data_IF_363475233978
#
_entry.id   IF_363475233978
#
_cell.length_a   1.000
_cell.length_b   1.000
_cell.length_c   1.000
_cell.angle_alpha   90.00
_cell.angle_beta   90.00
_cell.angle_gamma   90.00
#
_symmetry.space_group_name_H-M   'P 1'
#
loop_
_entity.id
_entity.type
_entity.pdbx_description
1 polymer ?
#
# COMPACT_ATOMS: atom_id res chain seq x y z
N UNK A 1 11.77 17.73 4.86
CA UNK A 1 11.55 16.45 4.93
C UNK A 1 10.64 16.48 3.78
N UNK A 2 11.31 14.75 2.93
CA UNK A 2 10.67 14.30 1.56
C UNK A 2 9.99 13.20 1.85
N UNK A 3 8.49 13.34 1.80
CA UNK A 3 7.74 12.30 2.11
C UNK A 3 7.08 11.52 0.55
N UNK A 4 7.13 10.24 0.30
CA UNK A 4 6.95 9.67 -0.45
C UNK A 4 5.72 9.19 0.36
N UNK A 5 4.36 9.33 -0.26
CA UNK A 5 3.43 8.58 0.31
C UNK A 5 3.03 7.33 -1.62
N UNK A 6 2.93 6.47 0.01
CA UNK A 6 2.22 5.11 -1.26
C UNK A 6 1.05 4.87 -0.97
N UNK A 7 -0.17 4.74 -1.77
CA UNK A 7 -1.34 4.20 -1.85
C UNK A 7 -1.73 3.22 -1.80
N UNK A 8 -2.85 2.38 -1.52
CA UNK A 8 -3.15 0.50 -1.72
C UNK A 8 -3.25 0.06 -3.21
N UNK A 9 -2.23 -0.70 -3.82
CA UNK A 9 -2.27 -1.20 -4.92
C UNK A 9 -0.89 -0.14 -5.65
N UNK A 10 0.17 0.28 -4.88
CA UNK A 10 1.15 1.01 -5.24
C UNK A 10 2.40 0.47 -4.18
N UNK A 11 3.54 0.43 -4.83
CA UNK A 11 4.66 0.18 -4.46
C UNK A 11 5.86 1.25 -4.91
N UNK A 12 6.57 1.65 -3.67
CA UNK A 12 8.03 2.23 -4.07
C UNK A 12 9.36 1.95 -3.53
N UNK A 13 10.30 1.86 -4.49
CA UNK A 13 11.80 1.83 -4.03
C UNK A 13 12.46 3.24 -3.77
N UNK A 14 13.62 3.02 -3.19
CA UNK A 14 14.65 4.03 -3.01
C UNK A 14 15.74 3.23 -2.40
N UNK A 15 17.27 4.17 -2.28
CA UNK A 15 18.00 4.18 -1.51
C UNK A 15 18.07 4.96 -0.22
N UNK A 16 18.64 4.11 0.60
CA UNK A 16 19.34 5.02 2.20
C UNK A 16 19.87 6.46 1.58
N UNK A 17 20.24 6.92 0.44
CA UNK A 17 20.84 7.96 0.11
C UNK A 17 20.68 8.84 -0.89
N UNK A 18 19.23 8.80 -0.77
CA UNK A 18 18.17 9.49 -1.90
C UNK A 18 17.83 11.01 -1.09
N UNK A 19 18.38 11.74 -2.34
CA UNK A 19 17.96 13.38 -1.91
C UNK A 19 16.67 13.78 -2.03
N UNK A 20 15.86 13.25 -2.43
CA UNK A 20 14.14 13.72 -2.65
C UNK A 20 13.55 13.11 -1.56
N UNK A 21 13.60 11.74 -1.04
CA UNK A 21 12.54 11.06 -0.31
C UNK A 21 13.82 11.09 1.16
N UNK A 22 13.16 11.10 2.07
CA UNK A 22 13.69 10.40 3.42
C UNK A 22 12.30 9.92 4.15
N UNK A 23 11.42 9.93 3.92
CA UNK A 23 10.54 8.99 4.96
C UNK A 23 8.93 8.36 3.69
N UNK A 24 9.33 7.05 3.49
CA UNK A 24 8.03 6.21 2.64
C UNK A 24 7.07 6.09 3.38
N UNK A 25 5.70 6.38 3.28
CA UNK A 25 4.65 5.97 3.86
C UNK A 25 3.39 5.55 3.40
N UNK A 26 2.23 4.87 4.66
CA UNK A 26 1.55 4.02 3.67
C UNK A 26 0.30 4.06 5.34
N UNK A 27 -0.74 4.33 4.63
CA UNK A 27 -2.01 4.43 5.95
C UNK A 27 -3.24 3.87 5.61
N UNK A 28 -4.40 3.97 6.05
CA UNK A 28 -5.59 3.07 5.70
C UNK A 28 -5.45 1.60 5.67
N UNK A 29 -4.36 0.73 6.14
CA UNK A 29 -4.74 -0.78 6.31
C UNK A 29 -5.30 -1.17 7.61
N UNK A 30 -6.66 -1.07 6.69
CA UNK A 30 -7.74 -2.35 7.84
C UNK A 30 -7.55 -3.55 7.53
N UNK A 31 -7.71 -3.74 6.30
CA UNK A 31 -7.71 -5.46 5.86
C UNK A 31 -6.24 -5.77 5.50
N UNK A 32 -6.09 -4.27 4.46
CA UNK A 32 -4.73 -4.75 3.78
C UNK A 32 -3.75 -4.67 4.86
N UNK A 33 -2.37 -5.26 3.96
CA UNK A 33 -0.73 -4.79 4.86
C UNK A 33 -0.03 -4.18 3.63
N UNK A 34 0.50 -3.55 4.82
CA UNK A 34 2.01 -2.99 4.36
C UNK A 34 2.93 -3.69 4.44
N UNK A 35 4.24 -3.49 3.31
CA UNK A 35 5.47 -4.91 3.45
C UNK A 35 6.01 -3.41 3.24
N UNK A 36 7.40 -4.09 3.87
CA UNK A 36 9.04 -3.12 3.69
C UNK A 36 9.66 -4.57 3.93
N UNK A 37 10.55 -4.17 2.49
CA UNK A 37 11.54 -5.36 2.02
C UNK A 37 13.03 -4.43 1.96
N UNK A 38 14.30 -4.72 2.80
CA UNK A 38 15.10 -4.18 2.57
C UNK A 38 16.23 -4.45 3.08
N UNK A 39 17.19 -3.97 1.95
CA UNK A 39 18.77 -4.88 2.03
C UNK A 39 19.47 -3.94 3.08
N UNK A 40 19.74 -5.16 3.85
CA UNK A 40 20.59 -4.25 5.48
C UNK A 40 22.20 -3.40 4.84
N UNK A 41 22.62 -3.67 3.93
CA UNK A 41 24.19 -3.58 3.92
C UNK A 41 23.60 -2.59 2.95
N UNK A 42 23.27 -2.28 2.07
CA UNK A 42 22.78 -1.20 0.85
C UNK A 42 21.83 -0.18 1.92
N UNK A 43 21.03 -0.46 2.67
CA UNK A 43 19.56 0.40 2.82
C UNK A 43 19.16 0.83 1.53
N UNK A 44 19.25 -0.28 0.81
CA UNK A 44 18.20 0.08 -0.09
C UNK A 44 16.56 -0.67 0.40
N UNK A 45 15.38 0.01 -0.32
CA UNK A 45 14.09 -0.24 0.91
C UNK A 45 13.17 0.07 -0.03
N UNK A 46 11.91 -0.81 -0.01
CA UNK A 46 10.95 -1.00 -0.95
C UNK A 46 9.52 -0.91 -0.04
N UNK A 47 8.70 -0.01 -0.07
CA UNK A 47 7.60 -0.55 0.94
C UNK A 47 6.48 -0.47 -0.53
N UNK A 48 5.38 -1.48 0.27
CA UNK A 48 4.29 -1.62 -0.85
C UNK A 48 2.99 -1.80 -0.03
N UNK A 49 1.88 -1.05 -0.26
CA UNK A 49 0.25 -1.98 0.01
C UNK A 49 -0.25 -2.61 -0.63
N UNK A 50 -0.37 -3.85 0.33
CA UNK A 50 -1.44 -4.89 -0.29
C UNK A 50 -2.52 -4.58 0.15
N UNK A 51 -3.63 -5.04 -0.62
CA UNK A 51 -4.94 -5.44 -0.82
C UNK A 51 -5.07 -6.91 -1.61
N UNK A 52 -4.32 -7.72 -1.68
CA UNK A 52 -4.82 -9.43 -1.98
C UNK A 52 -4.52 -9.21 -3.30
N UNK A 53 -5.03 -8.11 -4.43
CA UNK A 53 -4.26 -7.85 -5.93
C UNK A 53 -3.15 -7.74 -6.10
N UNK A 54 -2.74 -8.58 -7.64
CA UNK A 54 -1.50 -8.37 -7.83
C UNK A 54 -0.34 -9.07 -6.84
N UNK A 55 -0.42 -9.25 -5.87
CA UNK A 55 0.70 -10.20 -5.17
C UNK A 55 1.91 -10.45 -5.52
N UNK A 56 1.53 -11.63 -6.17
CA UNK A 56 2.76 -12.31 -6.59
C UNK A 56 3.86 -11.51 -7.36
N UNK A 57 2.96 -10.48 -8.48
CA UNK A 57 3.99 -9.90 -9.28
C UNK A 57 4.21 -8.91 -8.60
N UNK A 58 3.61 -7.88 -7.74
CA UNK A 58 4.42 -7.25 -6.22
C UNK A 58 5.42 -7.31 -5.94
N UNK A 59 5.15 -8.22 -5.10
CA UNK A 59 6.15 -9.12 -4.55
C UNK A 59 7.92 -9.51 -5.40
N UNK A 60 7.53 -9.86 -6.01
CA UNK A 60 8.69 -10.64 -7.44
C UNK A 60 9.20 -8.91 -8.08
N UNK A 61 8.50 -8.23 -7.89
CA UNK A 61 9.22 -6.87 -8.74
C UNK A 61 9.97 -6.16 -7.60
N UNK A 62 9.04 -6.15 -6.26
CA UNK A 62 10.01 -5.16 -5.27
C UNK A 62 11.07 -5.79 -4.74
N UNK A 63 11.42 -7.18 -4.48
CA UNK A 63 12.43 -8.00 -4.01
C UNK A 63 13.52 -7.51 -5.60
N UNK A 64 13.34 -7.73 -6.48
CA UNK A 64 14.14 -7.28 -7.74
C UNK A 64 14.38 -5.93 -7.66
N UNK A 65 13.98 -4.88 -7.30
CA UNK A 65 14.06 -3.59 -7.36
C UNK A 65 15.00 -3.66 -5.97
N UNK A 66 14.60 -3.84 -4.82
CA UNK A 66 15.67 -4.09 -3.76
C UNK A 66 16.75 -5.01 -4.13
N UNK A 67 17.10 -5.38 -4.97
CA UNK A 67 18.53 -6.65 -5.22
C UNK A 67 19.22 -5.67 -6.47
N UNK A 68 18.46 -4.93 -7.43
CA UNK A 68 18.68 -3.94 -7.87
C UNK A 68 19.67 -2.67 -7.65
N UNK A 69 19.09 -2.61 -6.69
CA UNK A 69 18.68 -1.15 -5.75
C UNK A 69 20.40 -1.11 -4.94
N UNK A 70 20.90 -2.98 -4.99
CA UNK A 70 21.67 -3.08 -3.80
C UNK A 70 23.21 -3.63 -4.68
N UNK A 71 23.10 -3.66 -5.79
CA UNK A 71 24.30 -4.17 -6.27
C UNK A 71 25.55 -2.94 -6.09
N UNK A 72 26.34 -3.61 -6.00
CA UNK A 72 27.96 -3.15 -5.28
C UNK A 72 27.84 -3.49 -3.75
N UNK A 73 27.10 -3.90 -3.37
CA UNK A 73 26.95 -4.01 -1.79
C UNK A 73 26.97 -5.49 -1.31
N UNK A 74 28.54 -6.19 -1.31
CA UNK A 74 28.49 -7.80 -1.32
C UNK A 74 27.91 -8.26 0.57
N UNK A 75 28.01 -6.97 0.90
CA UNK A 75 27.90 -7.28 2.74
C UNK A 75 25.66 -7.09 2.91
N UNK A 76 25.00 -8.09 3.44
CA UNK A 76 23.80 -7.38 4.55
C UNK A 76 23.08 -8.69 3.49
N UNK A 77 21.73 -8.99 4.10
CA UNK A 77 20.80 -9.79 3.73
C UNK A 77 19.34 -9.12 3.50
N UNK A 78 17.96 -9.38 3.20
CA UNK A 78 17.16 -9.33 2.72
C UNK A 78 15.87 -8.53 3.55
N UNK A 79 15.86 -8.15 4.43
CA UNK A 79 14.48 -8.07 5.33
C UNK A 79 13.28 -7.79 4.87
N UNK A 80 12.11 -8.36 5.52
CA UNK A 80 11.07 -8.53 5.07
C UNK A 80 10.36 -7.70 6.89
N UNK A 81 9.46 -7.03 6.28
CA UNK A 81 8.93 -6.47 7.39
C UNK A 81 7.16 -6.36 7.20
N UNK A 82 6.17 -6.97 7.98
CA UNK A 82 4.61 -6.91 7.43
C UNK A 82 4.00 -6.23 8.78
N UNK A 83 2.99 -4.92 8.57
CA UNK A 83 2.46 -4.56 9.45
C UNK A 83 0.81 -4.25 8.51
N UNK A 84 -0.66 -4.07 9.54
CA UNK A 84 -1.69 -4.18 9.38
C UNK A 84 -2.35 -5.51 8.79
N UNK A 85 -3.53 -5.24 8.44
CA UNK A 85 -4.83 -6.27 9.24
C UNK A 85 -5.11 -6.51 10.36
N UNK A 86 -6.20 -6.88 10.69
CA UNK A 86 -6.45 -7.13 11.89
C UNK A 86 -7.39 -8.44 11.93
N UNK A 87 -7.86 -8.79 12.73
CA UNK A 87 -8.40 -10.18 13.38
C UNK A 87 -10.17 -10.12 12.79
N UNK A 88 -10.20 -9.85 11.58
CA UNK A 88 -11.39 -9.63 10.55
C UNK A 88 -12.61 -10.74 10.52
N UNK A 89 -13.74 -10.03 10.63
CA UNK A 89 -15.01 -11.12 10.33
C UNK A 89 -14.94 -12.20 9.17
N UNK A 90 -14.13 -11.66 8.26
CA UNK A 90 -14.62 -11.75 6.69
C UNK A 90 -13.17 -12.93 6.09
N UNK A 91 -12.01 -13.08 7.25
CA UNK A 91 -10.75 -13.66 7.41
C UNK A 91 -10.12 -12.47 5.76
N UNK A 92 -10.48 -11.55 5.63
CA UNK A 92 -9.18 -11.19 4.77
C UNK A 92 -7.91 -10.67 5.06
N UNK A 93 -7.74 -10.12 6.00
CA UNK A 93 -6.33 -9.96 6.63
C UNK A 93 -5.83 -11.25 6.56
N UNK A 94 -5.88 -12.37 7.27
CA UNK A 94 -5.60 -13.99 7.26
C UNK A 94 -5.12 -14.19 5.89
N UNK A 95 -6.31 -14.57 4.73
CA UNK A 95 -5.86 -15.06 4.02
C UNK A 95 -4.93 -13.83 2.66
N UNK A 96 -5.45 -12.70 2.94
CA UNK A 96 -4.04 -11.69 2.41
C UNK A 96 -2.46 -12.11 2.91
N UNK A 97 -2.46 -12.46 3.79
CA UNK A 97 -0.78 -12.65 5.23
C UNK A 97 -0.64 -13.89 4.63
N UNK A 98 -1.38 -14.92 4.30
CA UNK A 98 -1.20 -16.03 3.45
C UNK A 98 -0.64 -15.41 2.13
N UNK A 99 -0.89 -15.13 1.07
CA UNK A 99 -0.54 -15.08 -0.27
C UNK A 99 0.36 -14.11 0.11
N UNK A 100 0.81 -12.89 0.98
CA UNK A 100 2.21 -12.36 1.07
C UNK A 100 3.24 -13.23 1.29
N UNK A 101 3.03 -14.37 2.31
CA UNK A 101 4.18 -15.30 2.59
C UNK A 101 4.16 -16.33 1.47
N UNK A 102 3.07 -16.58 0.60
CA UNK A 102 3.37 -17.59 -0.40
C UNK A 102 4.22 -17.00 -1.21
N UNK A 103 4.11 -15.85 -1.66
CA UNK A 103 4.95 -15.37 -2.60
C UNK A 103 6.14 -14.78 -2.34
N UNK A 104 6.42 -14.85 -0.78
CA UNK A 104 7.81 -14.28 -0.33
C UNK A 104 8.39 -15.70 -0.65
N UNK A 105 7.98 -16.77 -0.30
CA UNK A 105 8.20 -17.79 -0.03
C UNK A 105 9.16 -18.76 -1.51
N UNK A 106 8.29 -17.88 -2.41
CA UNK A 106 8.57 -18.73 -3.89
C UNK A 106 9.18 -18.01 -4.41
N UNK A 107 10.54 -17.19 -3.80
CA UNK A 107 11.44 -16.67 -4.03
C UNK A 107 13.04 -17.19 -3.90
N UNK A 108 13.92 -16.59 -5.40
CA UNK A 108 14.63 -17.69 -5.29
C UNK A 108 15.99 -17.30 -4.34
N UNK A 109 15.59 -16.64 -3.15
CA UNK A 109 16.78 -15.68 -2.18
C UNK A 109 16.48 -15.74 -1.23
N UNK A 110 17.56 -15.75 -0.09
CA UNK A 110 17.40 -15.44 1.00
C UNK A 110 16.41 -14.50 1.71
N UNK A 111 15.01 -14.45 2.57
CA UNK A 111 14.46 -13.22 3.04
C UNK A 111 14.25 -13.51 4.72
N UNK A 112 14.80 -12.69 5.68
CA UNK A 112 14.76 -13.10 6.61
C UNK A 112 13.11 -12.28 7.00
N UNK A 113 12.50 -12.42 7.35
CA UNK A 113 11.26 -12.12 8.26
C UNK A 113 11.50 -11.27 9.99
N UNK A 114 11.54 -9.81 9.51
CA UNK A 114 12.57 -9.23 10.73
C UNK A 114 11.46 -8.49 11.81
N UNK A 115 9.76 -8.58 11.01
CA UNK A 115 8.97 -8.22 11.50
C UNK A 115 7.57 -8.57 11.12
N UNK A 116 6.85 -8.82 11.82
CA UNK A 116 5.16 -8.92 11.59
C UNK A 116 4.11 -8.65 12.76
N UNK A 117 3.95 -7.84 12.28
CA UNK A 117 2.63 -7.17 13.65
C UNK A 117 1.41 -7.06 12.49
N UNK A 118 0.63 -8.55 12.12
CA UNK A 118 -0.04 -8.33 11.04
C UNK A 118 -1.23 -9.46 12.21
N UNK A 119 -2.71 -9.50 11.55
CA UNK A 119 -4.10 -10.05 12.11
C UNK A 119 -4.16 -9.90 13.21
N UNK A 120 -3.59 -11.00 14.30
CA UNK A 120 -3.97 -11.01 15.87
C UNK A 120 -3.14 -10.04 16.48
N UNK A 121 -1.88 -10.09 16.27
CA UNK A 121 -1.03 -8.76 16.94
C UNK A 121 -1.20 -7.62 16.13
N UNK A 122 -2.03 -7.66 15.45
CA UNK A 122 -1.64 -6.24 15.36
C UNK A 122 -3.66 -5.51 15.66
N UNK A 123 -4.35 -6.61 16.82
CA UNK A 123 -5.49 -6.49 16.80
C UNK A 123 -6.06 -6.19 18.26
N UNK A 124 -7.27 -5.24 18.31
CA UNK A 124 -7.61 -4.75 19.85
C UNK A 124 -9.12 -4.84 19.77
N UNK A 125 -9.62 -5.06 21.06
CA UNK A 125 -11.00 -4.99 20.95
C UNK A 125 -11.69 -3.83 21.30
N UNK A 126 -12.67 -3.56 20.69
CA UNK A 126 -13.67 -2.47 21.11
C UNK A 126 -14.87 -2.37 21.11
N UNK A 127 -15.75 -2.01 22.35
CA UNK A 127 -17.09 -2.43 22.08
C UNK A 127 -17.71 -3.90 21.52
N UNK A 128 -16.40 -5.04 21.53
CA UNK A 128 -16.87 -6.13 21.10
C UNK A 128 -16.10 -6.44 19.61
N UNK A 129 -16.06 -5.59 19.28
CA UNK A 129 -15.73 -5.06 17.30
C UNK A 129 -14.36 -5.33 17.77
N UNK A 130 -13.34 -6.44 16.98
CA UNK A 130 -12.21 -6.29 16.48
C UNK A 130 -11.52 -5.14 15.69
N UNK A 131 -10.53 -4.16 16.48
CA UNK A 131 -10.28 -3.14 15.48
C UNK A 131 -8.41 -3.40 15.44
N UNK A 132 -7.65 -2.53 14.18
CA UNK A 132 -6.82 -2.62 13.57
C UNK A 132 -6.35 -1.64 14.89
N UNK A 133 -4.86 -1.97 15.23
CA UNK A 133 -4.27 -1.37 16.14
C UNK A 133 -3.21 -0.04 15.67
N UNK A 134 -2.68 -0.20 14.20
CA UNK A 134 -1.99 0.51 13.03
C UNK A 134 -2.20 0.10 11.87
N UNK A 135 -2.85 1.39 11.63
CA UNK A 135 -3.28 1.33 10.48
C UNK A 135 -2.35 2.21 8.92
N UNK A 136 -1.22 2.33 9.57
CA UNK A 136 -0.31 3.33 8.94
C UNK A 136 1.21 3.15 9.59
N UNK A 137 1.99 2.67 8.54
CA UNK A 137 3.39 3.17 8.96
C UNK A 137 4.33 4.02 8.44
N UNK A 138 5.52 4.50 8.65
CA UNK A 138 6.71 5.45 8.18
C UNK A 138 7.99 4.44 8.34
N UNK A 139 8.59 4.74 7.26
CA UNK A 139 9.76 4.25 7.14
C UNK A 139 10.79 5.03 6.82
N UNK A 140 11.94 5.78 7.61
CA UNK A 140 12.78 6.15 7.66
C UNK A 140 13.96 6.01 7.00
N UNK A 141 13.66 6.18 5.50
CA UNK A 141 15.02 5.63 4.66
C UNK A 141 16.67 5.21 4.92
N UNK A 142 17.23 6.25 5.66
CA UNK A 142 18.51 6.34 6.10
C UNK A 142 18.44 5.25 7.12
N UNK A 143 17.77 5.32 7.84
CA UNK A 143 18.10 4.38 9.25
C UNK A 143 17.27 2.75 8.92
N UNK A 144 16.51 2.80 8.26
CA UNK A 144 15.70 1.72 8.19
C UNK A 144 14.20 1.54 9.59
N UNK A 145 14.14 2.37 10.22
CA UNK A 145 13.60 2.55 10.74
C UNK A 145 11.93 2.70 10.87
N UNK A 146 11.01 1.71 11.54
CA UNK A 146 9.86 1.80 10.87
C UNK A 146 9.02 2.08 12.45
N UNK A 147 7.65 2.98 12.43
CA UNK A 147 7.58 3.99 13.10
C UNK A 147 5.74 3.91 12.51
N UNK A 148 4.90 3.44 13.57
CA UNK A 148 3.56 4.10 13.21
C UNK A 148 3.08 5.29 13.21
N UNK A 149 2.65 5.09 11.78
CA UNK A 149 1.94 6.92 11.67
C UNK A 149 0.77 7.13 10.49
N UNK A 150 0.88 8.48 10.88
CA UNK A 150 -0.62 8.93 9.94
C UNK A 150 -0.27 10.04 8.67
N UNK A 151 -1.01 10.14 7.90
CA UNK A 151 -0.55 10.69 6.60
C UNK A 151 -1.86 12.19 6.65
N UNK A 152 -1.94 13.25 6.54
CA UNK A 152 -2.98 14.11 6.18
C UNK A 152 -2.49 14.34 4.74
N UNK A 153 -1.56 14.64 3.96
CA UNK A 153 -0.42 14.57 2.72
C UNK A 153 -0.25 13.72 2.03
N UNK A 154 -1.48 12.67 1.33
CA UNK A 154 -1.26 12.06 0.40
C UNK A 154 -1.33 11.96 -1.12
N UNK A 155 -0.54 13.30 -1.43
CA UNK A 155 -0.70 13.70 -2.97
C UNK A 155 0.37 13.29 -3.55
N UNK A 156 0.56 13.94 -4.99
CA UNK A 156 0.23 14.39 -5.81
C UNK A 156 -0.45 13.53 -6.03
N UNK A 157 -1.53 14.12 -6.50
CA UNK A 157 -3.14 13.27 -8.23
C UNK A 157 -3.68 12.58 -7.02
N UNK A 158 -4.15 11.80 -5.93
CA UNK A 158 -4.50 11.42 -5.16
C UNK A 158 -6.16 10.67 -5.81
N UNK A 159 -6.62 11.61 -6.40
CA UNK A 159 -8.01 10.90 -6.63
C UNK A 159 -7.70 9.94 -7.86
N UNK A 160 -6.76 10.81 -9.03
CA UNK A 160 -6.05 9.77 -10.17
C UNK A 160 -5.72 8.26 -9.97
N UNK A 161 -4.67 8.52 -8.60
CA UNK A 161 -4.31 6.96 -8.28
C UNK A 161 -5.11 6.26 -8.05
N UNK A 162 -6.17 6.56 -6.93
CA UNK A 162 -7.06 5.71 -6.46
C UNK A 162 -8.36 5.82 -7.47
N UNK A 163 -9.11 6.48 -8.39
CA UNK A 163 -9.53 5.94 -9.80
C UNK A 163 -8.85 4.70 -10.35
N UNK A 164 -7.94 4.38 -10.58
CA UNK A 164 -7.07 3.33 -10.72
C UNK A 164 -7.35 1.92 -10.11
N UNK A 165 -7.06 2.10 -8.93
CA UNK A 165 -7.33 0.65 -8.36
C UNK A 165 -9.07 0.48 -7.92
N UNK A 166 -10.03 1.04 -7.64
CA UNK A 166 -11.65 1.30 -7.54
C UNK A 166 -11.90 1.53 -9.12
N UNK A 167 -11.54 1.49 -9.76
CA UNK A 167 -11.78 0.91 -11.63
C UNK A 167 -11.50 -0.61 -11.42
N UNK A 168 -10.99 -0.97 -10.75
CA UNK A 168 -10.35 -2.73 -10.57
C UNK A 168 -9.40 -3.31 -11.57
N UNK A 169 -8.63 -2.05 -11.64
CA UNK A 169 -7.40 -2.57 -12.03
C UNK A 169 -6.30 -2.84 -11.17
N UNK A 170 -5.64 -4.66 -11.30
CA UNK A 170 -5.35 -5.66 -10.31
C UNK A 170 -3.77 -5.35 -10.08
N UNK A 171 -2.98 -4.65 -10.82
CA UNK A 171 -2.03 -4.22 -10.68
C UNK A 171 -1.28 -3.73 -9.87
N UNK A 172 -0.42 -4.04 -9.18
CA UNK A 172 0.62 -2.83 -7.89
C UNK A 172 1.71 -2.68 -8.54
N UNK A 173 1.87 -0.81 -8.98
CA UNK A 173 2.34 -0.07 -9.70
C UNK A 173 3.71 0.42 -8.49
N UNK A 174 4.77 0.18 -9.35
CA UNK A 174 5.79 1.17 -8.91
C UNK A 174 6.56 2.35 -9.48
N UNK A 175 5.77 3.36 -8.61
CA UNK A 175 5.60 4.38 -8.77
C UNK A 175 6.93 5.52 -8.54
N UNK A 176 7.71 5.06 -8.11
CA UNK A 176 8.85 6.01 -7.82
C UNK A 176 10.30 5.91 -9.04
N UNK A 177 11.13 6.54 -9.08
CA UNK A 177 12.32 6.52 -10.00
C UNK A 177 13.20 6.97 -8.90
N UNK A 178 14.00 6.70 -8.50
CA UNK A 178 15.17 7.23 -7.08
C UNK A 178 16.41 7.53 -8.27
N UNK A 179 16.51 7.00 -9.25
CA UNK A 179 17.46 7.54 -10.09
C UNK A 179 17.29 9.02 -10.62
N UNK A 180 16.08 9.38 -10.98
CA UNK A 180 15.55 10.83 -11.14
C UNK A 180 15.20 11.52 -10.19
N UNK A 181 14.69 11.01 -9.13
CA UNK A 181 14.42 11.83 -8.24
C UNK A 181 12.77 11.93 -8.57
N UNK A 182 11.82 11.49 -10.05
CA UNK A 182 10.48 11.53 -10.15
C UNK A 182 9.51 10.68 -9.64
N UNK A 183 8.40 10.95 -8.81
CA UNK A 183 7.39 10.28 -8.92
C UNK A 183 6.66 9.97 -10.64
N UNK A 184 6.17 8.67 -10.92
CA UNK A 184 5.87 7.93 -11.91
C UNK A 184 4.20 8.21 -11.84
N UNK A 185 3.53 8.76 -12.10
CA UNK A 185 1.95 8.69 -12.28
C UNK A 185 1.64 8.78 -13.25
N UNK A 186 0.93 7.50 -13.85
CA UNK A 186 0.13 7.17 -15.07
C UNK A 186 1.22 7.07 -16.47
N UNK A 187 0.63 7.09 -17.41
CA UNK A 187 -0.63 7.14 -17.55
C UNK A 187 -1.37 6.00 -17.44
N UNK A 188 -2.57 6.48 -17.42
CA UNK A 188 -3.83 5.35 -16.71
C UNK A 188 -4.67 4.93 -17.45
N UNK A 189 -5.15 3.47 -17.87
CA UNK A 189 -5.71 3.13 -18.59
C UNK A 189 -7.18 2.39 -17.45
N UNK A 190 -8.36 2.70 -17.70
CA UNK A 190 -9.60 1.95 -16.96
C UNK A 190 -10.80 2.40 -17.70
N UNK A 191 -11.39 1.70 -17.50
CA UNK A 191 -12.55 1.36 -17.93
C UNK A 191 -14.07 2.35 -17.44
N UNK A 192 -14.43 2.94 -17.91
CA UNK A 192 -15.78 3.63 -17.33
C UNK A 192 -16.33 2.85 -16.59
N UNK A 193 -16.86 3.64 -14.62
CA UNK A 193 -17.23 2.44 -13.82
C UNK A 193 -18.59 2.72 -14.27
N UNK A 194 -19.63 1.57 -14.74
CA UNK A 194 -20.79 1.73 -14.92
C UNK A 194 -21.64 2.33 -13.13
N UNK A 195 -22.74 2.80 -13.93
CA UNK A 195 -23.30 3.35 -12.21
C UNK A 195 -22.87 4.25 -11.70
N UNK A 196 -21.31 5.27 -11.91
CA UNK A 196 -20.95 5.82 -11.39
C UNK A 196 -21.52 7.34 -10.30
N UNK A 197 -22.39 7.60 -11.60
CA UNK A 197 -23.66 8.19 -11.04
C UNK A 197 -24.92 8.11 -9.64
N UNK A 198 -25.34 6.91 -9.68
CA UNK A 198 -26.08 6.09 -8.99
C UNK A 198 -25.00 5.78 -7.62
N UNK A 199 -23.52 5.20 -7.76
CA UNK A 199 -22.71 5.37 -6.05
C UNK A 199 -23.11 6.74 -5.72
N UNK A 200 -22.49 7.57 -6.17
CA UNK A 200 -22.36 9.03 -6.11
C UNK A 200 -23.58 9.25 -5.32
N UNK A 201 -24.88 9.28 -5.73
CA UNK A 201 -26.49 9.72 -4.75
C UNK A 201 -26.40 8.38 -3.63
N UNK A 202 -25.99 7.59 -4.00
CA UNK A 202 -26.10 7.08 -2.60
C UNK A 202 -25.70 7.34 -1.13
N UNK A 203 -26.14 7.18 -0.05
CA UNK A 203 -25.98 7.67 1.68
C UNK A 203 -24.50 7.28 1.96
N UNK A 204 -24.05 7.57 2.74
CA UNK A 204 -22.57 7.60 3.62
C UNK A 204 -22.58 5.76 4.12
N UNK A 205 -23.39 5.94 4.75
CA UNK A 205 -23.56 3.95 5.30
C UNK A 205 -23.73 3.00 4.10
N UNK A 206 -24.16 3.41 3.01
CA UNK A 206 -24.38 2.53 1.74
C UNK A 206 -22.88 2.17 1.57
N UNK A 207 -22.49 3.36 1.32
CA UNK A 207 -21.16 3.81 0.34
C UNK A 207 -20.25 2.70 0.97
N UNK A 208 -20.26 2.64 2.31
CA UNK A 208 -19.39 2.45 3.67
C UNK A 208 -19.54 0.57 3.53
N UNK A 209 -20.89 0.20 3.96
CA UNK A 209 -21.19 -1.23 3.26
C UNK A 209 -20.53 -2.20 2.25
N UNK A 210 -20.41 -1.22 1.06
CA UNK A 210 -20.11 -1.75 -0.12
C UNK A 210 -19.01 -1.60 -0.61
N UNK A 211 -18.50 -0.57 -0.34
CA UNK A 211 -16.72 -0.06 -1.07
C UNK A 211 -15.83 -0.62 -0.13
N UNK A 212 -16.20 -0.99 1.07
CA UNK A 212 -15.07 -1.29 2.01
C UNK A 212 -15.50 -2.81 2.80
N UNK A 213 -14.33 -3.19 3.03
CA UNK A 213 -13.92 -4.59 3.57
C UNK A 213 -14.32 -5.03 4.64
N UNK A 214 -13.94 -3.71 5.36
CA UNK A 214 -14.58 -3.80 6.84
C UNK A 214 -14.91 -2.40 7.30
N UNK A 215 -16.34 -2.50 7.38
CA UNK A 215 -17.03 -1.49 7.46
C UNK A 215 -17.20 -0.31 9.04
N UNK A 216 -16.62 -1.29 10.09
CA UNK A 216 -16.91 -0.86 11.33
C UNK A 216 -15.72 -0.21 11.44
N UNK A 217 -14.80 -0.39 10.91
CA UNK A 217 -13.27 -0.42 11.29
C UNK A 217 -12.58 0.61 10.47
N UNK A 218 -13.52 1.27 9.94
CA UNK A 218 -12.61 2.21 8.70
C UNK A 218 -12.43 3.68 9.36
N UNK A 219 -11.59 4.47 8.91
CA UNK A 219 -11.05 5.58 9.15
C UNK A 219 -12.31 6.42 8.71
N UNK A 220 -12.56 7.59 9.71
CA UNK A 220 -13.75 8.72 9.38
C UNK A 220 -13.73 9.51 8.03
N UNK A 221 -12.52 9.48 7.72
CA UNK A 221 -12.43 9.94 6.05
C UNK A 221 -12.59 9.19 4.96
N UNK A 222 -12.94 7.86 5.03
CA UNK A 222 -12.83 7.05 4.18
C UNK A 222 -14.26 7.16 2.74
N UNK A 223 -15.30 7.48 3.47
CA UNK A 223 -16.47 7.52 2.92
C UNK A 223 -16.10 9.26 2.05
N UNK A 224 -15.33 9.73 2.32
CA UNK A 224 -15.37 11.20 1.38
C UNK A 224 -14.02 10.58 0.59
N UNK A 225 -13.20 10.10 0.81
CA UNK A 225 -12.11 9.45 -0.19
C UNK A 225 -12.69 8.72 -1.31
N UNK A 226 -14.11 7.68 -0.96
CA UNK A 226 -14.68 7.12 -1.96
C UNK A 226 -15.28 8.34 -2.53
N UNK A 227 -16.07 9.18 -2.38
CA UNK A 227 -16.88 9.82 -3.20
C UNK A 227 -16.04 10.82 -4.23
N UNK A 228 -14.85 11.01 -3.66
CA UNK A 228 -13.92 12.12 -4.39
C UNK A 228 -13.06 11.57 -5.50
N UNK A 229 -12.89 10.18 -5.12
CA UNK A 229 -12.64 9.34 -6.52
C UNK A 229 -13.59 8.49 -7.46
N UNK A 230 -14.79 8.60 -6.99
CA UNK A 230 -15.89 8.07 -7.78
C UNK A 230 -16.23 9.43 -8.78
N UNK A 231 -16.15 10.90 -8.35
CA UNK A 231 -16.38 11.66 -8.88
C UNK A 231 -15.06 12.11 -10.05
N UNK A 232 -14.02 11.74 -9.12
CA UNK A 232 -12.96 11.84 -10.74
C UNK A 232 -12.81 10.89 -11.55
N UNK A 233 -13.52 9.77 -11.52
CA UNK A 233 -13.60 8.66 -12.83
C UNK A 233 -15.17 9.16 -13.41
N UNK A 234 -16.22 9.79 -12.72
CA UNK A 234 -17.05 10.94 -13.20
C UNK A 234 -16.59 11.97 -14.69
N UNK A 235 -15.72 12.47 -14.04
CA UNK A 235 -15.11 13.68 -14.81
C UNK A 235 -14.28 13.07 -15.56
N UNK A 236 -13.76 12.05 -15.56
CA UNK A 236 -12.24 11.26 -16.39
C UNK A 236 -12.61 9.89 -16.63
N UNK A 237 -13.71 9.60 -17.45
CA UNK A 237 -14.54 8.26 -18.04
C UNK A 237 -13.25 7.42 -18.59
N UNK A 238 -12.55 8.21 -19.46
CA UNK A 238 -11.20 7.40 -20.49
C UNK A 238 -9.61 8.84 -20.00
N UNK A 239 -9.22 8.27 -18.58
CA UNK A 239 -8.11 8.93 -18.25
C UNK A 239 -6.85 9.10 -19.18
N UNK A 240 -6.67 8.55 -20.61
CA UNK A 240 -5.50 8.79 -20.97
C UNK A 240 -6.02 9.34 -22.89
N UNK A 241 -7.32 9.53 -22.73
CA UNK A 241 -7.45 10.44 -23.74
C UNK A 241 -7.32 11.94 -23.69
#
# INVERSE_FOLDING_TARGET
VGLLYVQQREFAATVSHDKNVSIMGSDDASTCIIVVVRHSGSGAVALGHFDGSGTDEAVCTMVQRVQELALGYPEGRIELQMVGGYTDAHHFSEELFYSIMTAFHKQPVEIDLTLACVGQLNSTIRGGIPWPIIYGIGVNIKTGEIFPATFPEKGPEESLRSARHLAGVPQVLDIYDCSLGLLRIGPFNYRPLRGVDLWLEQNDEFILQHLSTSPEVEPPHFVMHIRATLKYIQDNPFPAG
#
